data_IF_233937143293
#
_entry.id   IF_233937143293
#
_cell.length_a   1.000
_cell.length_b   1.000
_cell.length_c   1.000
_cell.angle_alpha   90.00
_cell.angle_beta   90.00
_cell.angle_gamma   90.00
#
_symmetry.space_group_name_H-M   'P 1'
#
loop_
_entity.id
_entity.type
_entity.pdbx_description
1 polymer ?
#
# COMPACT_ATOMS: atom_id res chain seq x y z
N UNK A 1 19.59 -19.43 -16.18
CA UNK A 1 19.34 -18.60 -15.00
C UNK A 1 19.56 -16.82 -15.01
N UNK A 2 19.97 -16.93 -15.88
CA UNK A 2 20.10 -15.41 -15.99
C UNK A 2 18.39 -14.51 -16.72
N UNK A 3 17.87 -15.26 -17.24
CA UNK A 3 16.64 -15.04 -18.21
C UNK A 3 15.68 -14.95 -16.86
N UNK A 4 15.78 -16.10 -16.37
CA UNK A 4 14.81 -16.72 -14.82
C UNK A 4 14.72 -15.66 -14.11
N UNK A 5 16.22 -15.49 -13.64
CA UNK A 5 16.08 -14.17 -12.96
C UNK A 5 15.44 -13.09 -13.14
N UNK A 6 15.52 -12.21 -14.67
CA UNK A 6 15.09 -11.44 -14.89
C UNK A 6 13.68 -11.59 -15.14
N UNK A 7 13.07 -12.60 -15.08
CA UNK A 7 11.62 -12.55 -14.99
C UNK A 7 11.01 -12.87 -13.61
N UNK A 8 11.58 -13.42 -12.60
CA UNK A 8 11.67 -12.97 -11.60
C UNK A 8 11.60 -12.05 -11.05
N UNK A 9 12.45 -10.76 -10.87
CA UNK A 9 12.71 -9.89 -10.78
C UNK A 9 11.73 -8.37 -11.11
N UNK A 10 11.32 -8.58 -12.78
CA UNK A 10 10.47 -8.36 -13.32
C UNK A 10 8.78 -8.93 -12.48
N UNK A 11 8.44 -9.72 -12.16
CA UNK A 11 7.13 -10.39 -11.40
C UNK A 11 7.42 -9.39 -10.18
N UNK A 12 8.49 -9.51 -9.54
CA UNK A 12 8.68 -8.45 -8.48
C UNK A 12 8.50 -6.74 -8.51
N UNK A 13 8.88 -6.56 -9.14
CA UNK A 13 8.22 -5.24 -9.76
C UNK A 13 7.09 -4.98 -10.32
N UNK A 14 6.46 -6.32 -10.61
CA UNK A 14 4.84 -6.00 -11.45
C UNK A 14 3.99 -6.05 -10.07
N UNK A 15 4.46 -7.09 -9.26
CA UNK A 15 3.59 -7.35 -8.29
C UNK A 15 3.70 -6.09 -7.15
N UNK A 16 4.38 -5.22 -6.97
CA UNK A 16 4.50 -4.70 -6.14
C UNK A 16 3.61 -2.88 -6.45
N UNK A 17 2.72 -3.12 -7.75
CA UNK A 17 1.96 -2.16 -8.47
C UNK A 17 0.64 -3.21 -8.22
N UNK A 18 0.41 -4.26 -7.35
CA UNK A 18 -0.97 -4.60 -6.84
C UNK A 18 -1.56 -3.66 -5.79
N UNK A 19 -2.73 -3.41 -6.26
CA UNK A 19 -3.97 -2.61 -5.50
C UNK A 19 -3.77 -1.95 -4.05
N UNK A 20 -3.56 -3.42 -3.69
CA UNK A 20 -3.17 -3.53 -1.84
C UNK A 20 -2.04 -2.97 -1.29
N UNK A 21 -1.10 -3.56 -1.98
CA UNK A 21 0.04 -3.03 -1.29
C UNK A 21 0.15 -1.85 -1.65
N UNK A 22 -0.51 -0.86 -2.51
CA UNK A 22 -0.01 0.72 -3.14
C UNK A 22 -0.87 1.12 -1.85
N UNK A 23 -2.41 0.54 -1.87
CA UNK A 23 -3.08 1.25 -0.78
C UNK A 23 -2.72 1.12 0.50
N UNK A 24 -2.27 -0.29 1.13
CA UNK A 24 -1.64 0.13 2.45
C UNK A 24 0.26 0.61 2.55
N UNK A 25 0.49 0.63 1.78
CA UNK A 25 1.81 1.68 1.52
C UNK A 25 1.31 2.88 2.12
N UNK A 26 0.43 3.41 0.81
CA UNK A 26 -0.26 5.22 0.71
C UNK A 26 -0.82 5.50 1.92
N UNK A 27 -2.03 4.58 2.55
CA UNK A 27 -2.47 5.02 3.64
C UNK A 27 -1.71 5.25 5.22
N UNK A 28 -1.05 4.42 5.46
CA UNK A 28 0.26 3.92 6.52
C UNK A 28 1.02 5.19 6.22
N UNK A 29 1.95 5.71 5.31
CA UNK A 29 2.79 6.91 5.17
C UNK A 29 1.93 7.95 5.74
N UNK A 30 0.69 8.32 4.75
CA UNK A 30 0.02 9.15 4.88
C UNK A 30 -0.50 9.33 6.49
N UNK A 31 -0.93 8.17 7.13
CA UNK A 31 -1.17 8.39 8.49
C UNK A 31 0.30 8.97 9.59
N UNK A 32 1.59 8.26 9.21
CA UNK A 32 2.51 8.50 9.62
C UNK A 32 2.44 9.98 9.81
N UNK A 33 2.87 10.57 8.28
CA UNK A 33 3.12 12.10 7.87
C UNK A 33 2.10 13.32 8.61
N UNK A 34 1.21 12.48 8.94
CA UNK A 34 -0.02 13.47 9.71
C UNK A 34 -0.15 13.66 10.84
N UNK A 35 0.75 12.45 11.38
CA UNK A 35 1.60 12.66 12.76
C UNK A 35 2.83 13.09 12.96
N UNK A 36 3.40 12.91 11.85
CA UNK A 36 4.80 14.49 11.91
C UNK A 36 6.04 13.45 11.79
N UNK A 37 5.74 12.11 11.53
CA UNK A 37 6.56 10.92 11.51
C UNK A 37 7.37 11.04 10.14
N UNK A 38 8.33 10.90 10.13
CA UNK A 38 9.16 10.65 8.27
C UNK A 38 9.35 8.99 7.99
N UNK A 39 8.00 8.76 7.21
CA UNK A 39 7.82 7.38 7.01
C UNK A 39 8.40 6.85 5.93
N UNK A 40 9.87 7.12 5.57
CA UNK A 40 10.40 6.35 4.46
C UNK A 40 10.71 5.34 4.00
N UNK A 41 10.85 4.50 5.07
CA UNK A 41 10.66 2.51 4.97
C UNK A 41 9.88 1.98 5.28
N UNK A 42 8.38 2.78 5.17
CA UNK A 42 6.97 1.70 5.11
C UNK A 42 6.80 0.54 4.15
N UNK A 43 7.56 1.16 2.53
CA UNK A 43 7.28 0.30 1.75
C UNK A 43 8.51 -1.17 1.86
N UNK A 44 9.71 -0.10 2.11
CA UNK A 44 11.08 -1.20 2.29
C UNK A 44 10.10 -2.73 3.31
N UNK A 45 9.85 -2.50 4.51
CA UNK A 45 9.65 -2.99 5.09
C UNK A 45 8.03 -4.04 5.49
N UNK A 46 7.32 -3.96 4.76
CA UNK A 46 6.09 -4.10 3.79
C UNK A 46 6.50 -4.96 3.35
N UNK A 47 7.47 -4.75 1.86
CA UNK A 47 7.88 -5.84 0.61
C UNK A 47 8.95 -6.54 1.47
N UNK A 48 9.87 -5.97 2.45
CA UNK A 48 10.40 -7.38 3.38
C UNK A 48 9.43 -8.47 3.81
N UNK A 49 8.63 -7.85 4.48
CA UNK A 49 7.55 -8.79 5.35
C UNK A 49 6.97 -9.58 4.55
N UNK A 50 6.75 -9.00 3.51
CA UNK A 50 5.51 -10.50 2.28
C UNK A 50 6.33 -10.99 1.44
N UNK A 51 7.89 -10.49 1.02
CA UNK A 51 8.73 -11.63 0.37
C UNK A 51 9.31 -12.74 1.54
N UNK A 52 9.29 -12.79 2.84
CA UNK A 52 9.55 -13.23 3.48
C UNK A 52 8.79 -15.00 3.82
N UNK A 53 7.57 -14.32 3.39
CA UNK A 53 6.54 -15.32 3.61
C UNK A 53 6.96 -16.18 2.31
N UNK A 54 6.74 -15.42 0.92
CA UNK A 54 6.67 -15.75 -0.22
C UNK A 54 7.77 -16.90 -0.69
N UNK A 55 9.45 -16.28 -0.03
CA UNK A 55 10.23 -17.40 0.28
C UNK A 55 10.05 -18.29 0.90
N UNK A 56 9.47 -18.22 2.17
CA UNK A 56 9.05 -19.57 2.84
C UNK A 56 8.80 -20.65 2.33
N UNK A 57 7.19 -20.18 1.59
CA UNK A 57 6.48 -20.98 0.94
C UNK A 57 6.71 -21.39 -0.76
N UNK A 58 7.57 -20.49 -1.12
CA UNK A 58 8.66 -21.16 -2.32
C UNK A 58 9.53 -22.49 -2.15
N UNK A 59 10.57 -22.26 -0.96
CA UNK A 59 11.36 -23.04 -0.44
C UNK A 59 10.08 -24.48 -0.21
N UNK A 60 8.95 -24.47 0.61
CA UNK A 60 8.47 -25.57 0.82
C UNK A 60 7.29 -25.88 -0.06
N UNK A 61 7.47 -25.44 -0.76
CA UNK A 61 6.88 -26.19 -2.54
C UNK A 61 7.58 -26.93 -2.87
N UNK A 62 9.00 -26.33 -3.12
CA UNK A 62 10.03 -26.78 -3.78
C UNK A 62 10.52 -28.20 -3.48
N UNK A 63 10.59 -27.95 -2.01
CA UNK A 63 10.76 -29.59 -1.05
C UNK A 63 9.54 -30.29 -0.85
N UNK A 64 8.42 -30.05 -1.26
CA UNK A 64 7.25 -30.97 -0.72
C UNK A 64 6.86 -31.51 -2.72
N UNK A 65 7.18 -30.67 -3.55
CA UNK A 65 7.64 -31.68 -4.99
C UNK A 65 8.09 -32.75 -4.84
N UNK A 66 9.39 -33.02 -3.98
CA UNK A 66 10.01 -33.95 -3.78
C UNK A 66 9.39 -34.96 -2.72
N UNK A 67 7.97 -34.77 -2.44
CA UNK A 67 7.76 -35.27 -0.90
C UNK A 67 6.29 -35.13 -1.25
N UNK A 68 5.80 -36.19 -2.12
CA UNK A 68 4.06 -36.09 -2.12
C UNK A 68 3.47 -36.17 -0.97
N UNK A 69 2.92 -34.74 -0.93
CA UNK A 69 2.09 -34.05 0.26
C UNK A 69 0.90 -33.94 0.04
N UNK A 70 -0.12 -34.52 0.62
CA UNK A 70 -1.58 -33.84 0.40
C UNK A 70 -2.49 -32.65 0.95
N UNK A 71 -1.35 -32.42 1.72
CA UNK A 71 -1.81 -31.02 2.53
C UNK A 71 -1.42 -29.51 1.66
N UNK A 72 -0.94 -29.41 0.36
CA UNK A 72 -0.33 -28.63 -0.03
C UNK A 72 -2.14 -27.74 -0.92
N UNK A 73 -3.13 -28.32 -1.36
CA UNK A 73 -4.23 -27.68 -1.45
C UNK A 73 -4.77 -27.03 -0.35
N UNK A 74 -4.75 -27.42 1.13
CA UNK A 74 -5.40 -26.87 2.15
C UNK A 74 -4.69 -25.89 2.49
N UNK A 75 -3.40 -25.76 2.35
CA UNK A 75 -2.26 -24.70 2.38
C UNK A 75 -2.64 -23.32 2.17
N UNK A 76 -2.57 -23.76 0.50
CA UNK A 76 -3.29 -22.72 -0.41
C UNK A 76 -4.83 -22.22 -0.02
N UNK A 77 -5.70 -23.10 -0.09
CA UNK A 77 -7.09 -22.62 0.31
C UNK A 77 -6.72 -21.56 1.95
N UNK A 78 -6.47 -21.62 3.07
CA UNK A 78 -6.78 -21.48 3.84
C UNK A 78 -5.29 -20.20 4.06
N UNK A 79 -4.29 -20.14 3.74
CA UNK A 79 -3.45 -19.41 3.36
C UNK A 79 -3.91 -18.12 2.72
N UNK A 80 -4.81 -18.21 1.35
CA UNK A 80 -5.51 -17.02 0.66
C UNK A 80 -6.47 -16.64 1.01
N UNK A 81 -7.45 -17.61 1.99
CA UNK A 81 -8.36 -16.80 2.61
C UNK A 81 -8.32 -15.75 3.60
N UNK A 82 -7.35 -16.78 4.90
CA UNK A 82 -6.43 -15.97 5.56
C UNK A 82 -6.20 -14.10 5.21
N UNK A 83 -5.20 -14.36 4.15
CA UNK A 83 -4.28 -13.35 3.56
C UNK A 83 -5.23 -12.43 2.97
N UNK A 84 -6.51 -12.29 2.19
CA UNK A 84 -7.02 -11.74 2.03
C UNK A 84 -7.97 -11.38 2.86
N UNK A 85 -8.46 -11.93 3.83
CA UNK A 85 -9.47 -11.33 5.41
C UNK A 85 -8.53 -10.40 5.67
N UNK A 86 -7.31 -10.58 6.43
CA UNK A 86 -6.45 -9.75 6.95
C UNK A 86 -6.18 -8.43 6.17
N UNK A 87 -5.98 -8.41 4.61
CA UNK A 87 -5.55 -7.43 3.86
C UNK A 87 -6.62 -6.57 4.16
N UNK A 88 -8.12 -7.30 3.66
CA UNK A 88 -9.03 -6.57 3.29
C UNK A 88 -9.32 -5.32 4.83
N UNK A 89 -9.13 -6.39 5.88
CA UNK A 89 -9.49 -5.85 7.02
C UNK A 89 -8.47 -4.79 7.68
N UNK A 90 -7.16 -4.97 7.30
CA UNK A 90 -6.21 -3.78 7.81
C UNK A 90 -6.60 -2.66 6.47
N UNK A 91 -6.57 -2.87 5.37
CA UNK A 91 -7.10 -1.88 4.23
C UNK A 91 -8.04 -0.70 5.11
N UNK A 92 -9.19 -1.70 5.35
CA UNK A 92 -10.79 -0.98 6.33
C UNK A 92 -9.68 -0.38 7.68
N UNK A 93 -9.20 -0.80 8.23
CA UNK A 93 -8.57 -0.25 9.43
C UNK A 93 -7.83 1.19 9.10
N UNK A 94 -6.63 0.85 8.11
CA UNK A 94 -6.02 2.74 8.24
C UNK A 94 -7.23 3.33 7.23
N UNK A 95 -7.73 2.88 6.20
CA UNK A 95 -8.78 3.68 5.51
C UNK A 95 -9.55 4.64 6.75
N UNK A 96 -10.45 4.21 7.23
CA UNK A 96 -11.29 4.86 8.63
C UNK A 96 -10.18 5.63 9.50
N UNK A 97 -8.88 5.24 9.92
CA UNK A 97 -8.01 6.19 10.66
C UNK A 97 -7.33 7.41 9.70
N UNK A 98 -7.48 7.11 8.81
CA UNK A 98 -7.18 8.19 7.96
C UNK A 98 -8.57 9.37 7.81
N UNK A 99 -9.76 8.57 7.46
CA UNK A 99 -11.04 9.29 7.47
C UNK A 99 -11.31 10.17 8.63
N UNK A 100 -10.65 9.69 9.55
CA UNK A 100 -11.41 10.53 10.48
C UNK A 100 -10.29 11.40 11.45
N UNK A 101 -9.19 11.50 10.24
CA UNK A 101 -7.41 12.91 10.52
C UNK A 101 -8.42 13.77 9.07
N UNK A 102 -9.00 13.31 8.32
CA UNK A 102 -9.73 13.92 6.56
C UNK A 102 -10.91 15.30 7.70
N UNK A 103 -11.93 14.22 8.81
CA UNK A 103 -12.63 15.22 8.84
C UNK A 103 -12.42 15.99 10.03
N UNK A 104 -11.51 15.95 10.72
CA UNK A 104 -10.84 16.93 11.58
C UNK A 104 -9.57 17.81 10.79
N UNK A 105 -8.98 17.81 9.52
CA UNK A 105 -8.70 18.95 8.99
C UNK A 105 -9.95 19.74 8.09
N UNK A 106 -10.76 18.56 7.66
CA UNK A 106 -12.35 19.81 7.02
C UNK A 106 -12.99 20.27 7.96
N UNK A 107 -12.79 20.14 9.21
CA UNK A 107 -13.62 20.86 10.37
C UNK A 107 -12.78 22.10 10.19
N UNK A 108 -11.60 22.08 10.56
CA UNK A 108 -10.27 23.06 10.93
C UNK A 108 -10.51 24.29 9.30
N UNK A 109 -10.81 23.60 8.37
CA UNK A 109 -10.80 24.12 7.21
C UNK A 109 -12.25 25.16 7.00
N UNK A 110 -13.33 24.20 7.35
CA UNK A 110 -14.18 25.00 7.33
C UNK A 110 -14.27 26.20 8.46
N UNK A 111 -13.62 26.12 9.49
CA UNK A 111 -13.92 27.31 10.74
C UNK A 111 -12.87 28.61 9.92
N UNK A 112 -11.60 28.09 9.70
CA UNK A 112 -10.97 28.93 8.47
C UNK A 112 -11.85 30.26 7.71
N UNK A 113 -12.40 29.11 7.45
CA UNK A 113 -13.57 29.81 6.05
C UNK A 113 -14.99 30.68 6.96
N UNK A 114 -14.91 30.39 7.35
CA UNK A 114 -16.24 31.35 8.20
C UNK A 114 -15.27 32.68 9.24
N UNK A 115 -14.40 33.05 8.67
CA UNK A 115 -13.73 34.42 8.79
C UNK A 115 -12.72 34.56 10.99
N UNK A 116 -13.64 33.14 11.80
CA UNK A 116 -13.02 32.87 13.02
C UNK A 116 -11.43 32.70 13.51
N UNK A 117 -10.99 33.28 12.39
CA UNK A 117 -8.99 32.84 12.95
C UNK A 117 -8.26 33.88 13.09
N UNK A 118 -7.60 33.99 14.12
CA UNK A 118 -6.60 34.51 14.65
C UNK A 118 -4.87 34.20 14.44
N UNK A 119 -4.40 34.47 13.60
CA UNK A 119 -3.17 33.52 13.01
C UNK A 119 -2.37 32.37 14.24
N UNK A 120 -2.64 33.57 15.42
CA UNK A 120 -1.82 32.78 16.42
C UNK A 120 -2.26 31.32 16.58
N UNK A 121 -3.39 30.40 16.71
CA UNK A 121 -4.35 29.73 16.78
C UNK A 121 -4.11 28.67 15.52
N UNK A 122 -3.62 28.43 14.95
CA UNK A 122 -2.89 27.23 13.69
C UNK A 122 -2.12 26.68 14.04
N UNK A 123 -1.18 27.04 14.85
CA UNK A 123 0.30 26.20 15.25
C UNK A 123 -0.29 25.15 16.66
N UNK A 124 -1.25 26.16 17.02
CA UNK A 124 -1.65 25.42 18.33
C UNK A 124 -3.05 24.32 18.31
N UNK A 125 -3.88 24.60 17.30
CA UNK A 125 -4.90 23.77 16.21
C UNK A 125 -4.23 22.81 15.82
N UNK A 126 -3.09 22.57 15.13
CA UNK A 126 -1.74 22.01 14.54
C UNK A 126 -1.43 20.85 15.79
N UNK A 127 -1.09 21.60 16.67
CA UNK A 127 -0.56 20.61 17.87
C UNK A 127 -1.51 20.16 19.19
N UNK A 128 -2.82 20.58 18.68
CA UNK A 128 -3.52 19.93 19.63
C UNK A 128 -4.37 18.73 18.56
N UNK A 129 -3.51 18.01 18.36
CA UNK A 129 -3.89 16.65 17.68
C UNK A 129 -5.05 15.84 18.87
N UNK A 130 -5.76 16.65 19.35
CA UNK A 130 -5.85 16.24 20.48
C UNK A 130 -7.67 15.60 20.48
N UNK A 131 -7.85 15.94 18.90
CA UNK A 131 -9.34 14.70 19.02
C UNK A 131 -9.20 13.74 18.84
N UNK A 132 -8.54 13.36 17.33
CA UNK A 132 -8.62 12.29 16.71
C UNK A 132 -7.74 11.23 18.11
N UNK A 133 -6.98 11.55 19.20
CA UNK A 133 -6.71 10.79 20.13
C UNK A 133 -7.73 10.65 21.38
N UNK A 134 -8.51 11.55 21.30
CA UNK A 134 -9.64 11.24 22.31
C UNK A 134 -10.71 10.61 21.45
N UNK A 135 -10.91 10.62 20.28
CA UNK A 135 -12.55 9.37 19.99
C UNK A 135 -11.18 8.31 19.59
N UNK A 136 -10.69 7.88 19.29
CA UNK A 136 -9.66 6.88 18.77
C UNK A 136 -9.43 5.62 19.89
N UNK A 137 -9.52 6.94 21.25
CA UNK A 137 -8.35 6.65 22.27
C UNK A 137 -6.96 6.22 21.93
N UNK A 138 -5.81 6.19 22.84
CA UNK A 138 -4.48 6.71 21.73
C UNK A 138 -3.72 5.64 21.66
N UNK A 139 -4.93 4.25 21.85
CA UNK A 139 -4.17 2.79 22.00
C UNK A 139 -3.87 2.78 20.17
N UNK A 140 -5.14 2.67 20.35
CA UNK A 140 -5.55 2.61 18.23
C UNK A 140 -4.59 3.30 17.11
N UNK A 141 -4.51 4.48 17.77
CA UNK A 141 -3.67 5.51 16.98
C UNK A 141 -1.98 5.06 17.36
N UNK A 142 -1.39 4.45 18.19
CA UNK A 142 -0.35 3.75 18.74
C UNK A 142 0.29 2.49 18.15
N UNK A 143 -0.72 1.65 17.53
CA UNK A 143 -0.60 0.50 16.82
C UNK A 143 0.15 0.65 15.63
N UNK A 144 0.18 1.60 15.33
CA UNK A 144 0.92 2.06 13.61
C UNK A 144 1.69 3.56 14.01
N UNK A 145 2.76 3.25 14.71
CA UNK A 145 3.24 4.69 15.45
C UNK A 145 4.66 4.72 14.18
N UNK A 146 5.39 3.81 13.89
CA UNK A 146 6.49 3.42 12.90
C UNK A 146 6.67 2.76 11.49
N UNK A 147 7.71 3.07 10.64
CA UNK A 147 7.64 2.26 9.34
C UNK A 147 7.48 0.60 9.44
N UNK A 148 8.61 0.08 10.71
CA UNK A 148 9.12 -1.27 10.88
C UNK A 148 7.75 -1.91 11.13
N UNK A 149 6.55 -1.40 11.75
CA UNK A 149 5.51 -2.33 12.00
C UNK A 149 5.16 -2.54 10.61
N UNK A 150 5.18 -2.14 9.47
CA UNK A 150 4.63 -2.71 8.18
C UNK A 150 5.15 -4.26 7.62
N UNK A 151 6.31 -4.53 8.59
CA UNK A 151 7.00 -5.54 8.43
C UNK A 151 6.03 -7.37 8.39
N UNK A 152 5.56 -6.97 9.82
CA UNK A 152 4.70 -7.91 10.14
C UNK A 152 3.17 -8.07 9.32
N UNK A 153 2.89 -6.99 8.91
CA UNK A 153 1.62 -6.46 8.18
C UNK A 153 1.62 -7.52 7.00
N UNK A 154 3.09 -7.07 6.04
CA UNK A 154 3.74 -7.26 5.10
C UNK A 154 3.45 -8.87 4.74
N UNK A 155 4.02 -9.65 5.80
CA UNK A 155 3.85 -10.66 6.24
C UNK A 155 2.59 -11.39 6.08
N UNK A 156 1.65 -10.95 6.53
CA UNK A 156 0.31 -11.18 6.45
C UNK A 156 -0.18 -10.97 5.13
N UNK A 157 0.16 -9.71 4.46
CA UNK A 157 -0.74 -9.59 2.95
C UNK A 157 0.12 -10.93 2.08
N UNK A 158 1.42 -11.58 2.21
CA UNK A 158 2.16 -12.77 1.73
C UNK A 158 1.73 -13.98 1.89
N UNK A 159 0.63 -13.98 3.08
CA UNK A 159 0.13 -15.27 2.96
C UNK A 159 -0.60 -15.86 1.53
N UNK A 160 -1.15 -15.12 0.84
CA UNK A 160 -1.18 -15.07 -0.44
C UNK A 160 -0.65 -16.21 -0.96
N UNK A 161 -1.04 -17.20 -1.63
CA UNK A 161 -0.52 -18.65 -1.89
C UNK A 161 -0.11 -18.55 -3.82
N UNK A 162 -0.70 -17.36 -4.35
CA UNK A 162 -0.41 -17.26 -5.37
C UNK A 162 1.21 -17.07 -6.55
N UNK A 163 1.44 -15.82 -5.69
CA UNK A 163 3.01 -15.30 -5.20
C UNK A 163 4.13 -16.25 -5.08
N UNK A 164 3.62 -17.38 -4.24
CA UNK A 164 4.38 -18.06 -4.03
C UNK A 164 4.63 -19.69 -5.12
N UNK A 165 3.42 -19.50 -5.64
CA UNK A 165 3.26 -20.65 -6.56
C UNK A 165 3.65 -20.05 -7.86
N UNK A 166 3.79 -19.07 -8.43
CA UNK A 166 4.30 -17.98 -9.73
C UNK A 166 6.01 -18.73 -9.63
N UNK A 167 6.39 -18.52 -8.21
CA UNK A 167 8.12 -18.56 -7.73
C UNK A 167 8.60 -19.96 -8.25
N UNK A 168 7.78 -20.60 -7.24
CA UNK A 168 8.04 -22.07 -7.19
C UNK A 168 8.10 -22.36 -8.22
N UNK A 169 6.92 -22.42 -9.23
CA UNK A 169 6.86 -23.19 -10.52
C UNK A 169 8.26 -22.51 -11.25
N UNK A 170 8.35 -21.09 -11.47
CA UNK A 170 9.69 -20.81 -12.01
C UNK A 170 10.77 -21.07 -11.71
N UNK A 171 10.96 -21.81 -10.39
CA UNK A 171 11.77 -22.46 -9.73
C UNK A 171 12.18 -24.25 -10.16
N UNK A 172 10.57 -24.66 -10.56
CA UNK A 172 10.80 -25.60 -10.85
C UNK A 172 10.99 -26.45 -12.54
N UNK A 173 10.64 -25.27 -12.89
CA UNK A 173 11.26 -25.33 -14.78
C UNK A 173 12.44 -24.78 -14.82
N UNK A 174 12.92 -24.19 -14.23
CA UNK A 174 14.57 -23.77 -14.14
C UNK A 174 15.07 -25.33 -13.71
N UNK A 175 14.67 -26.02 -12.52
CA UNK A 175 15.67 -27.84 -12.32
C UNK A 175 15.43 -28.43 -13.05
N UNK A 176 14.10 -28.38 -13.87
CA UNK A 176 13.47 -29.46 -15.15
C UNK A 176 14.86 -29.66 -16.10
N UNK A 177 14.81 -28.04 -16.73
CA UNK A 177 15.99 -27.44 -17.64
C UNK A 177 17.97 -27.88 -16.96
N UNK A 178 17.87 -27.54 -15.90
CA UNK A 178 18.98 -27.34 -15.30
C UNK A 178 19.52 -29.30 -14.88
N UNK A 179 18.85 -30.41 -15.17
CA UNK A 179 18.78 -31.94 -14.75
C UNK A 179 18.94 -31.49 -13.14
N UNK A 180 18.87 -30.69 -12.42
CA UNK A 180 18.89 -30.88 -10.44
C UNK A 180 18.25 -29.20 -10.41
N UNK A 181 16.87 -29.53 -9.64
CA UNK A 181 16.62 -28.26 -8.66
C UNK A 181 17.58 -28.22 -7.48
N UNK A 182 18.78 -27.35 -7.57
CA UNK A 182 19.32 -27.05 -6.47
C UNK A 182 17.95 -25.51 -5.10
N UNK A 183 17.88 -26.17 -4.16
CA UNK A 183 17.02 -25.65 -3.38
C UNK A 183 17.54 -23.74 -3.48
N UNK A 184 18.79 -23.69 -3.88
CA UNK A 184 19.25 -22.22 -4.01
C UNK A 184 19.20 -21.45 -5.38
N UNK A 185 18.28 -22.11 -6.47
CA UNK A 185 17.76 -21.85 -7.37
C UNK A 185 16.71 -21.12 -6.58
N UNK A 186 15.76 -21.49 -6.11
CA UNK A 186 14.24 -21.31 -5.64
C UNK A 186 14.62 -19.94 -4.99
N UNK A 187 15.83 -20.11 -3.73
CA UNK A 187 15.99 -19.45 -3.04
C UNK A 187 16.10 -17.82 -4.01
N UNK A 188 17.21 -17.98 -4.90
CA UNK A 188 17.79 -16.93 -5.87
C UNK A 188 16.44 -16.47 -6.52
N UNK A 189 15.89 -17.21 -7.13
CA UNK A 189 14.78 -16.52 -7.56
C UNK A 189 13.68 -15.34 -6.58
N UNK A 190 13.23 -16.10 -5.78
CA UNK A 190 12.58 -15.40 -4.39
C UNK A 190 13.28 -14.05 -4.00
N UNK A 191 14.42 -14.30 -4.03
CA UNK A 191 15.75 -13.19 -3.56
C UNK A 191 15.36 -11.86 -4.83
N UNK A 192 15.41 -12.27 -6.20
CA UNK A 192 15.52 -11.30 -7.03
C UNK A 192 14.00 -10.96 -6.79
N UNK A 193 13.11 -11.71 -6.67
CA UNK A 193 11.72 -11.07 -6.74
C UNK A 193 11.29 -10.21 -5.56
N UNK A 194 11.81 -10.31 -4.64
CA UNK A 194 11.89 -9.49 -3.24
C UNK A 194 12.85 -8.99 -3.50
N UNK A 195 13.64 -8.47 -4.56
CA UNK A 195 14.33 -7.19 -4.84
C UNK A 195 13.72 -6.05 -5.64
N UNK A 196 12.89 -7.08 -6.83
CA UNK A 196 12.03 -6.14 -7.68
C UNK A 196 10.88 -5.26 -6.75
N UNK A 197 10.37 -6.34 -6.14
CA UNK A 197 9.19 -5.59 -5.27
C UNK A 197 9.40 -4.89 -4.28
N UNK A 198 10.69 -4.97 -3.30
CA UNK A 198 11.67 -3.75 -2.07
C UNK A 198 12.08 -2.58 -2.89
N UNK A 199 12.38 -2.49 -4.23
CA UNK A 199 12.30 -1.33 -4.95
C UNK A 199 11.38 -0.54 -5.16
N UNK A 200 10.35 -0.77 -5.74
CA UNK A 200 9.34 -0.10 -6.22
C UNK A 200 8.39 -0.07 -4.88
N UNK A 201 8.05 -0.98 -4.15
CA UNK A 201 7.66 -0.21 -2.62
C UNK A 201 8.04 0.73 -1.89
N UNK A 202 8.88 0.57 -1.82
CA UNK A 202 10.59 1.92 -1.53
C UNK A 202 10.01 3.01 -2.19
N UNK A 203 9.84 2.71 -3.54
CA UNK A 203 9.66 4.06 -4.31
C UNK A 203 8.58 4.67 -4.00
N UNK A 204 7.02 3.76 -3.97
CA UNK A 204 6.03 4.34 -3.63
C UNK A 204 5.78 5.04 -2.72
N UNK A 205 6.62 4.70 -1.00
CA UNK A 205 6.56 5.56 0.03
C UNK A 205 7.19 6.68 -0.14
N UNK A 206 8.28 6.78 -0.68
CA UNK A 206 9.38 7.93 -0.78
C UNK A 206 8.61 8.93 -1.65
N UNK A 207 7.99 8.33 -3.31
CA UNK A 207 7.45 8.90 -3.63
C UNK A 207 6.24 9.82 -2.52
N UNK A 208 5.68 9.21 -2.57
CA UNK A 208 4.00 10.01 -1.14
C UNK A 208 4.63 10.54 -0.22
N UNK A 209 5.89 10.68 0.35
CA UNK A 209 6.90 11.42 1.59
C UNK A 209 6.86 12.69 0.76
N UNK A 210 7.25 12.70 -0.60
CA UNK A 210 7.70 13.71 -1.58
C UNK A 210 6.84 14.53 -1.84
N UNK A 211 6.43 13.72 -2.61
CA UNK A 211 4.88 14.45 -3.05
C UNK A 211 4.39 15.46 -1.99
N UNK A 212 4.31 14.87 -1.03
CA UNK A 212 3.47 15.71 0.39
C UNK A 212 4.58 16.45 0.94
N UNK A 213 5.64 16.79 0.85
CA UNK A 213 6.68 17.58 1.42
C UNK A 213 6.68 18.86 0.06
N UNK A 214 6.15 18.36 -1.14
CA UNK A 214 6.33 19.74 -2.28
C UNK A 214 5.24 20.48 -1.76
N UNK A 215 4.08 20.40 -0.81
CA UNK A 215 3.16 21.11 -0.82
C UNK A 215 3.41 21.92 0.33
N UNK A 216 4.44 21.88 0.52
CA UNK A 216 4.73 22.84 1.69
C UNK A 216 5.51 24.58 1.43
N UNK A 217 4.89 24.57 0.33
CA UNK A 217 5.49 26.18 0.25
C UNK A 217 4.10 27.09 0.24
N UNK A 218 2.93 26.90 1.05
CA UNK A 218 2.46 27.70 1.06
C UNK A 218 0.46 27.43 2.10
N UNK A 219 0.52 27.30 3.27
CA UNK A 219 -0.76 26.96 4.27
C UNK A 219 -1.87 26.34 4.06
N UNK A 220 -2.06 27.59 2.92
CA UNK A 220 -3.86 26.75 1.72
C UNK A 220 -3.60 26.05 1.32
N UNK A 221 -2.42 25.87 0.57
CA UNK A 221 -1.78 25.08 -0.62
C UNK A 221 -1.83 23.23 -0.08
N UNK A 222 -1.06 23.47 1.37
CA UNK A 222 -0.86 22.29 1.86
C UNK A 222 -1.91 21.40 2.10
N UNK A 223 -2.94 22.29 3.07
CA UNK A 223 -4.97 21.90 3.41
C UNK A 223 -5.09 21.52 2.02
N UNK A 224 -5.41 22.48 0.89
CA UNK A 224 -5.96 21.64 -0.12
C UNK A 224 -5.75 20.26 -0.96
N UNK A 225 -4.02 19.99 -0.45
CA UNK A 225 -3.68 19.08 -1.31
C UNK A 225 -3.68 17.85 -0.48
N UNK A 226 -3.66 18.37 0.87
CA UNK A 226 -4.22 16.70 1.84
C UNK A 226 -5.22 16.41 1.71
N UNK A 227 -6.52 17.43 1.71
CA UNK A 227 -7.80 16.80 1.49
C UNK A 227 -7.89 16.25 0.37
N UNK A 228 -7.78 16.66 -0.87
CA UNK A 228 -7.83 15.85 -1.83
C UNK A 228 -6.76 14.72 -1.98
N UNK A 229 -5.64 14.17 -1.91
CA UNK A 229 -5.00 13.29 -1.89
C UNK A 229 -5.19 12.44 -0.47
N UNK A 230 -5.68 12.67 0.54
CA UNK A 230 -5.82 12.03 1.13
C UNK A 230 -7.30 11.28 1.46
N UNK A 231 -8.20 12.23 0.93
CA UNK A 231 -9.71 11.62 0.35
C UNK A 231 -9.23 10.44 -0.76
N UNK A 232 -8.64 10.86 -1.96
CA UNK A 232 -8.53 9.53 -3.07
C UNK A 232 -7.99 8.73 -2.50
N UNK A 233 -7.28 8.35 -1.14
CA UNK A 233 -6.29 7.34 -0.78
C UNK A 233 -7.53 6.36 -0.01
N UNK A 234 -7.82 7.23 1.03
CA UNK A 234 -9.30 6.72 1.69
C UNK A 234 -10.33 5.87 0.79
N UNK A 235 -10.88 6.81 -0.12
CA UNK A 235 -11.37 5.68 -1.50
C UNK A 235 -11.09 4.81 -1.60
N UNK A 236 -9.86 4.43 -2.32
CA UNK A 236 -9.36 3.49 -2.79
C UNK A 236 -9.03 2.47 -2.03
N UNK A 237 -8.61 2.83 -0.76
CA UNK A 237 -8.33 1.44 0.19
C UNK A 237 -9.57 1.04 0.58
N UNK A 238 -11.05 1.50 0.89
CA UNK A 238 -12.21 1.26 0.73
C UNK A 238 -12.57 0.68 -0.13
N UNK A 239 -12.20 1.09 -1.21
CA UNK A 239 -12.72 0.07 -2.19
C UNK A 239 -11.67 -1.20 -2.81
N UNK A 240 -10.70 -1.29 -2.23
CA UNK A 240 -9.91 -2.41 -2.45
C UNK A 240 -10.24 -3.30 -1.36
N UNK A 241 -9.94 -2.85 -0.09
CA UNK A 241 -10.77 -3.69 0.61
C UNK A 241 -11.91 -4.17 0.77
N UNK A 242 -12.87 -3.36 0.75
CA UNK A 242 -14.34 -3.97 0.36
C UNK A 242 -13.94 -5.22 -0.86
N UNK A 243 -13.23 -5.10 -2.34
CA UNK A 243 -13.51 -6.18 -3.56
C UNK A 243 -13.03 -7.51 -2.83
N UNK A 244 -11.59 -7.27 -2.08
CA UNK A 244 -11.01 -8.24 -1.12
C UNK A 244 -12.04 -9.18 0.07
N UNK A 245 -12.69 -8.63 0.81
CA UNK A 245 -13.18 -9.11 1.57
C UNK A 245 -14.78 -9.70 0.74
N UNK A 246 -15.29 -9.40 -0.53
CA UNK A 246 -16.10 -9.58 -1.23
C UNK A 246 -15.35 -10.67 -1.57
N UNK A 247 -14.69 -10.63 -2.34
CA UNK A 247 -14.29 -12.30 -2.81
C UNK A 247 -13.64 -12.97 -1.91
N UNK A 248 -13.33 -12.87 -0.37
CA UNK A 248 -12.78 -14.13 0.33
C UNK A 248 -14.85 -14.73 0.60
N UNK A 249 -15.76 -13.98 0.93
CA UNK A 249 -17.40 -13.98 0.90
C UNK A 249 -18.13 -14.95 -0.05
N UNK A 250 -17.52 -14.61 -1.48
CA UNK A 250 -17.75 -14.99 -2.56
C UNK A 250 -17.16 -16.31 -2.64
N UNK A 251 -16.11 -16.68 -2.70
CA UNK A 251 -15.55 -17.96 -2.41
C UNK A 251 -15.72 -18.89 -1.67
N UNK A 252 -15.57 -18.51 -0.11
CA UNK A 252 -16.21 -19.47 1.21
C UNK A 252 -17.78 -19.64 1.04
N UNK A 253 -18.97 -18.90 0.65
CA UNK A 253 -19.75 -18.68 0.40
C UNK A 253 -20.47 -19.74 -1.16
N UNK A 254 -19.86 -19.99 -1.96
CA UNK A 254 -20.03 -20.46 -3.34
C UNK A 254 -20.69 -19.22 -3.74
N UNK A 255 -20.86 -18.31 -3.85
CA UNK A 255 -21.82 -17.23 -4.33
C UNK A 255 -21.17 -17.20 -5.98
N UNK A 256 -22.31 -17.56 -6.99
CA UNK A 256 -22.37 -17.58 -8.36
C UNK A 256 -22.98 -16.09 -8.57
N UNK A 257 -23.21 -15.01 -7.63
CA UNK A 257 -23.82 -14.02 -8.61
C UNK A 257 -23.48 -12.93 -9.71
N UNK A 258 -23.70 -12.70 -10.68
CA UNK A 258 -23.07 -11.52 -11.45
C UNK A 258 -21.90 -10.93 -11.27
N UNK A 259 -22.42 -10.04 -9.94
CA UNK A 259 -21.41 -9.73 -8.86
C UNK A 259 -20.07 -9.95 -8.80
N UNK A 260 -20.09 -11.13 -7.55
CA UNK A 260 -19.17 -12.02 -7.83
C UNK A 260 -17.90 -12.68 -8.84
N UNK A 261 -19.30 -13.04 -9.79
CA UNK A 261 -17.83 -13.53 -10.96
C UNK A 261 -17.73 -12.32 -11.63
N UNK A 262 -17.90 -10.99 -11.54
CA UNK A 262 -17.56 -10.13 -12.10
C UNK A 262 -15.83 -9.59 -11.01
N UNK A 263 -16.62 -9.59 -9.91
CA UNK A 263 -15.30 -9.29 -8.87
C UNK A 263 -13.98 -10.23 -8.82
N UNK A 264 -14.56 -11.47 -8.97
CA UNK A 264 -13.83 -12.66 -9.32
C UNK A 264 -12.67 -12.72 -10.55
N UNK A 265 -13.21 -11.54 -11.63
CA UNK A 265 -12.39 -11.38 -12.85
C UNK A 265 -11.63 -10.20 -12.35
N UNK A 266 -11.75 -9.73 -11.39
CA UNK A 266 -10.76 -8.70 -11.17
C UNK A 266 -9.37 -8.57 -11.37
N UNK A 267 -8.21 -7.86 -11.84
CA UNK A 267 -7.21 -7.93 -11.85
C UNK A 267 -6.43 -6.80 -10.85
N UNK A 268 -5.85 -7.56 -9.46
CA UNK A 268 -5.49 -6.17 -8.75
C UNK A 268 -4.66 -5.83 -9.27
N UNK A 269 -3.56 -6.16 -9.95
CA UNK A 269 -2.76 -5.14 -11.10
C UNK A 269 -2.82 -4.15 -11.93
N UNK A 270 -4.04 -4.42 -12.68
CA UNK A 270 -4.69 -3.35 -13.32
C UNK A 270 -5.32 -2.26 -12.94
N UNK A 271 -6.01 -2.77 -11.56
CA UNK A 271 -6.66 -2.04 -10.21
C UNK A 271 -5.25 -1.10 -9.86
N UNK A 272 -4.38 -1.08 -9.43
CA UNK A 272 -3.06 -0.69 -9.33
C UNK A 272 -2.16 -0.21 -10.05
N UNK A 273 -2.25 -0.09 -11.64
CA UNK A 273 -1.71 0.74 -12.39
C UNK A 273 -2.80 2.01 -12.46
N UNK A 274 -4.13 1.75 -12.85
CA UNK A 274 -5.02 2.74 -12.63
C UNK A 274 -4.75 3.83 -11.56
N UNK A 275 -4.33 3.12 -10.64
CA UNK A 275 -4.63 3.92 -9.12
C UNK A 275 -3.78 4.86 -8.90
N UNK A 276 -1.91 3.97 -9.72
CA UNK A 276 -0.94 4.91 -9.43
C UNK A 276 -0.77 5.79 -10.87
N UNK A 277 -1.61 5.81 -11.74
CA UNK A 277 -1.46 6.12 -12.97
C UNK A 277 -2.57 7.86 -12.64
N UNK A 278 -3.56 7.66 -11.99
CA UNK A 278 -4.90 8.55 -11.08
C UNK A 278 -3.60 9.39 -9.99
N UNK A 279 -2.98 8.54 -9.39
CA UNK A 279 -2.26 9.69 -8.35
C UNK A 279 -1.37 10.36 -8.91
N UNK A 280 -0.25 10.35 -10.06
CA UNK A 280 0.71 10.83 -10.71
C UNK A 280 0.09 11.91 -11.52
N UNK A 281 -1.18 11.40 -12.93
CA UNK A 281 -1.57 12.91 -13.09
C UNK A 281 -2.11 13.61 -12.31
N UNK A 282 -2.87 13.38 -11.15
CA UNK A 282 -3.26 14.03 -10.18
C UNK A 282 -2.18 15.45 -9.75
N UNK A 283 -0.95 14.92 -9.30
CA UNK A 283 0.26 15.45 -8.66
C UNK A 283 1.05 16.47 -9.70
N UNK A 284 0.72 15.64 -11.35
CA UNK A 284 1.41 16.43 -12.62
C UNK A 284 0.69 17.35 -12.77
N UNK A 285 -0.56 17.10 -12.87
CA UNK A 285 -1.79 18.30 -12.98
C UNK A 285 -1.48 19.61 -12.20
N UNK A 286 -1.66 19.30 -10.63
CA UNK A 286 -0.89 20.34 -10.08
C UNK A 286 0.42 20.79 -10.06
N UNK A 287 1.55 20.41 -10.50
CA UNK A 287 2.69 20.98 -10.75
C UNK A 287 2.27 22.27 -11.82
N UNK A 288 1.46 21.45 -13.07
CA UNK A 288 1.33 22.22 -14.17
C UNK A 288 0.08 23.49 -14.11
N UNK A 289 -0.40 23.20 -13.32
CA UNK A 289 -1.14 24.53 -12.55
C UNK A 289 -0.75 25.43 -11.97
N UNK A 290 0.09 24.93 -11.26
CA UNK A 290 1.06 25.70 -10.51
C UNK A 290 2.17 26.77 -11.36
N UNK A 291 2.97 26.06 -12.38
CA UNK A 291 3.89 26.33 -12.92
C UNK A 291 3.20 27.75 -14.50
N UNK A 292 2.40 27.38 -14.53
CA UNK A 292 1.32 27.82 -15.75
C UNK A 292 0.46 29.18 -14.79
N UNK A 293 0.09 29.53 -13.53
CA UNK A 293 -0.35 30.06 -12.94
C UNK A 293 0.56 31.26 -12.48
N UNK A 294 1.94 31.29 -12.39
CA UNK A 294 2.61 31.99 -11.77
C UNK A 294 2.52 32.35 -10.92
N UNK A 295 2.36 31.63 -9.52
CA UNK A 295 1.63 31.57 -8.70
C UNK A 295 3.19 32.25 -7.82
N UNK A 296 4.10 32.48 -8.18
CA UNK A 296 5.48 32.71 -7.06
C UNK A 296 5.36 34.32 -7.20
N UNK A 297 5.20 35.16 -8.07
CA UNK A 297 4.80 36.19 -8.48
C UNK A 297 3.41 36.90 -7.27
N UNK A 298 2.66 36.05 -7.28
CA UNK A 298 1.87 36.33 -6.18
C UNK A 298 2.19 36.65 -4.74
N UNK A 299 3.15 36.00 -4.22
CA UNK A 299 3.82 36.17 -2.60
C UNK A 299 4.76 37.37 -2.14
N UNK A 300 5.10 37.87 -3.63
CA UNK A 300 6.68 39.23 -3.32
C UNK A 300 5.82 40.59 -3.26
N UNK A 301 4.35 40.50 -4.01
CA UNK A 301 3.30 42.01 -4.14
C UNK A 301 2.58 42.09 -2.57
N UNK A 302 2.57 40.97 -1.75
CA UNK A 302 1.89 41.12 -0.99
C UNK A 302 2.52 41.19 0.82
N UNK A 303 4.28 41.59 0.22
CA UNK A 303 5.48 42.18 1.40
C UNK A 303 6.18 43.85 0.92
N UNK A 304 5.52 44.46 0.00
CA UNK A 304 5.82 45.78 -0.09
C UNK A 304 4.64 46.64 0.68
#
# INVERSE_FOLDING_TARGET
MAGLGALAYGLGLRHAFDADHIAAIDDTTRFLLQKGERPLSVGFFFSLGHSTVVLAMTVALVVATRSVSSAMPEIERYGGVIGASISGIFLWLIAVLNLLVLLEILRIWRQMRRGDFQQGHLDDLLSQRGLTRRILGGRLQSLIAHGWQMYPVGMLFGLGFDTASEIGLLALAAGVAAQAVPTLAAISLALLFAAGMSLMDTADGVFMVKAYSWAFASPLRKIYYNITTTTLSVAVALMVGTIELLQVVGAEMQLHGRLFVALAALNFQSVGYLIVATFVLGWACSVVIWKVRRMDDAGQSASS
#
